data_IF_487199226409
#
_entry.id   IF_487199226409
#
_cell.length_a   1.000
_cell.length_b   1.000
_cell.length_c   1.000
_cell.angle_alpha   90.00
_cell.angle_beta   90.00
_cell.angle_gamma   90.00
#
_symmetry.space_group_name_H-M   'P 1'
#
loop_
_entity.id
_entity.type
_entity.pdbx_description
1 polymer ?
#
# COMPACT_ATOMS: atom_id res chain seq x y z
N UNK A 1 15.76 21.70 26.27
CA UNK A 1 14.50 21.40 25.44
C UNK A 1 13.14 21.68 25.59
N UNK A 2 12.66 22.44 25.04
CA UNK A 2 11.59 23.62 25.17
C UNK A 2 10.06 22.97 24.91
N UNK A 3 9.50 23.00 25.99
CA UNK A 3 7.92 22.67 26.15
C UNK A 3 7.20 21.99 24.75
N UNK A 4 7.24 23.40 23.82
CA UNK A 4 6.69 23.08 22.84
C UNK A 4 7.08 21.80 21.96
N UNK A 5 8.39 22.06 21.80
CA UNK A 5 9.03 21.01 21.10
C UNK A 5 8.69 19.22 21.54
N UNK A 6 8.31 18.88 22.61
CA UNK A 6 7.83 17.63 23.31
C UNK A 6 6.27 17.23 22.60
N UNK A 7 5.42 18.57 22.80
CA UNK A 7 4.05 18.52 22.30
C UNK A 7 4.43 18.24 20.79
N UNK A 8 5.05 18.92 19.43
CA UNK A 8 4.95 19.19 18.44
C UNK A 8 5.64 17.61 18.07
N UNK A 9 6.60 16.95 19.14
CA UNK A 9 6.97 15.70 18.87
C UNK A 9 5.97 14.35 19.00
N UNK A 10 5.07 15.11 19.98
CA UNK A 10 3.90 14.04 20.24
C UNK A 10 2.87 14.15 19.50
N UNK A 11 2.44 15.36 18.88
CA UNK A 11 1.52 14.95 17.63
C UNK A 11 2.07 14.29 16.37
N UNK A 12 3.28 14.85 16.17
CA UNK A 12 3.87 13.84 14.84
C UNK A 12 3.65 12.82 15.09
N UNK A 13 4.25 11.54 16.56
CA UNK A 13 4.12 10.58 16.70
C UNK A 13 2.43 9.88 16.82
N UNK A 14 1.93 10.65 17.08
CA UNK A 14 0.35 10.27 16.59
C UNK A 14 -0.48 9.98 15.35
N UNK A 15 0.37 11.12 14.37
CA UNK A 15 0.15 11.00 12.79
C UNK A 15 0.89 10.00 12.64
N UNK A 16 2.11 9.38 13.09
CA UNK A 16 2.68 8.74 11.90
C UNK A 16 2.53 7.22 12.71
N UNK A 17 1.81 7.26 13.74
CA UNK A 17 1.17 5.45 14.44
C UNK A 17 -0.60 5.61 13.85
N UNK A 18 -0.81 6.44 12.87
CA UNK A 18 -2.48 6.68 12.69
C UNK A 18 -2.47 5.44 11.79
N UNK A 19 -3.65 4.41 12.32
CA UNK A 19 -3.96 3.80 11.08
C UNK A 19 -5.59 3.77 10.76
N UNK A 20 -6.24 3.82 9.73
CA UNK A 20 -7.53 3.59 9.62
C UNK A 20 -8.24 2.48 10.20
N UNK A 21 -9.23 3.05 11.32
CA UNK A 21 -10.63 2.02 11.55
C UNK A 21 -11.48 2.06 11.26
N UNK A 22 -12.17 1.37 10.58
CA UNK A 22 -13.32 0.71 10.34
C UNK A 22 -14.41 -0.46 10.69
N UNK A 23 -15.59 -0.42 11.12
CA UNK A 23 -16.57 -1.67 11.36
C UNK A 23 -16.28 -2.14 10.07
N UNK A 24 -15.80 -3.74 10.08
CA UNK A 24 -16.05 -4.83 8.50
C UNK A 24 -17.35 -5.21 9.32
N UNK A 25 -18.33 -5.07 7.98
CA UNK A 25 -19.36 -5.80 8.61
C UNK A 25 -19.47 -7.35 8.27
N UNK A 26 -19.69 -7.96 8.81
CA UNK A 26 -19.44 -9.74 9.13
C UNK A 26 -19.86 -10.71 7.66
N UNK A 27 -21.21 -9.74 6.87
CA UNK A 27 -21.74 -10.50 5.41
C UNK A 27 -20.71 -10.01 4.89
N UNK A 28 -19.62 -9.55 4.75
CA UNK A 28 -18.83 -8.98 3.41
C UNK A 28 -18.10 -10.08 3.28
N UNK A 29 -17.91 -10.65 1.47
CA UNK A 29 -17.07 -11.42 1.79
C UNK A 29 -15.25 -10.88 2.02
N UNK A 30 -14.92 -12.07 2.82
CA UNK A 30 -13.21 -11.90 2.85
C UNK A 30 -12.39 -12.63 2.31
N UNK A 31 -11.86 -12.37 1.36
CA UNK A 31 -10.65 -13.08 0.53
C UNK A 31 -9.09 -13.09 1.52
N UNK A 32 -8.58 -13.80 1.02
CA UNK A 32 -7.09 -13.81 1.15
C UNK A 32 -6.18 -12.86 -0.07
N UNK A 33 -5.31 -11.98 0.72
CA UNK A 33 -4.93 -11.14 -0.57
C UNK A 33 -3.96 -11.75 -1.31
N UNK A 34 -3.83 -13.13 -1.26
CA UNK A 34 -2.82 -13.86 -2.48
C UNK A 34 -4.04 -13.82 -3.60
N UNK A 35 -5.20 -14.65 -3.15
CA UNK A 35 -5.54 -14.90 -3.87
C UNK A 35 -6.70 -14.21 -5.04
N UNK A 36 -6.21 -13.04 -4.98
CA UNK A 36 -6.86 -11.81 -5.90
C UNK A 36 -5.84 -11.14 -6.48
N UNK A 37 -4.60 -11.99 -6.52
CA UNK A 37 -3.35 -10.98 -7.36
C UNK A 37 -3.36 -11.90 -8.53
N UNK A 38 -3.39 -11.05 -9.70
CA UNK A 38 -2.64 -11.37 -11.45
C UNK A 38 -1.92 -12.38 -10.60
N UNK A 39 -1.48 -13.64 -11.80
CA UNK A 39 -0.85 -14.59 -11.38
C UNK A 39 -0.42 -15.62 -10.37
N UNK A 40 -1.89 -16.15 -10.16
CA UNK A 40 -2.25 -17.25 -9.66
C UNK A 40 -2.17 -18.75 -10.99
N UNK A 41 -2.24 -17.93 -11.86
CA UNK A 41 -2.46 -18.68 -13.23
C UNK A 41 -1.04 -18.88 -14.12
N UNK A 42 -0.22 -19.17 -13.36
CA UNK A 42 0.91 -20.42 -14.04
C UNK A 42 1.64 -21.60 -13.67
N UNK A 43 0.71 -22.50 -12.50
CA UNK A 43 0.55 -23.87 -12.79
C UNK A 43 -0.36 -24.09 -11.93
N UNK A 44 -0.85 -25.45 -13.02
CA UNK A 44 -2.52 -26.43 -12.84
C UNK A 44 -3.27 -25.99 -13.61
N UNK A 45 -2.80 -25.97 -14.66
CA UNK A 45 -4.10 -26.65 -16.03
C UNK A 45 -4.30 -27.89 -14.93
N UNK A 46 -6.03 -28.69 -15.16
CA UNK A 46 -6.51 -29.63 -14.08
C UNK A 46 -6.50 -29.87 -12.88
N UNK A 47 -7.89 -29.35 -12.39
CA UNK A 47 -8.88 -29.70 -11.64
C UNK A 47 -9.98 -28.87 -11.00
N UNK A 48 -11.08 -29.46 -11.79
CA UNK A 48 -12.18 -29.28 -11.00
C UNK A 48 -13.06 -28.10 -10.95
N UNK A 49 -14.08 -27.78 -11.72
CA UNK A 49 -14.92 -27.15 -11.11
C UNK A 49 -15.26 -26.47 -10.19
N UNK A 50 -15.59 -25.07 -10.49
CA UNK A 50 -16.04 -24.10 -9.14
C UNK A 50 -15.33 -23.28 -8.37
N UNK A 51 -14.35 -22.35 -9.25
CA UNK A 51 -14.14 -20.37 -8.43
C UNK A 51 -13.87 -20.00 -9.92
N UNK A 52 -14.51 -19.05 -10.20
CA UNK A 52 -14.06 -17.98 -11.53
C UNK A 52 -13.13 -17.13 -10.19
N UNK A 53 -11.74 -17.37 -10.34
CA UNK A 53 -10.37 -16.44 -9.35
C UNK A 53 -10.70 -15.12 -10.50
N UNK A 54 -12.00 -14.16 -9.17
CA UNK A 54 -11.44 -13.22 -9.73
C UNK A 54 -10.18 -12.15 -9.16
N UNK A 55 -9.55 -12.27 -10.56
CA UNK A 55 -8.29 -11.25 -10.02
C UNK A 55 -8.65 -10.05 -10.17
N UNK A 56 -8.37 -9.19 -8.94
CA UNK A 56 -8.53 -7.86 -8.95
C UNK A 56 -7.69 -7.17 -8.59
N UNK A 57 -6.01 -7.38 -8.23
CA UNK A 57 -4.89 -6.46 -8.44
C UNK A 57 -3.98 -7.22 -9.19
N UNK A 58 -3.49 -6.02 -9.34
CA UNK A 58 -1.67 -6.53 -9.99
C UNK A 58 -0.60 -5.93 -9.20
N UNK A 59 -0.09 -6.97 -8.82
CA UNK A 59 1.10 -6.87 -8.42
C UNK A 59 2.99 -6.85 -8.89
N UNK A 60 3.15 -5.81 -8.84
CA UNK A 60 4.73 -6.24 -9.66
C UNK A 60 6.17 -5.31 -8.53
N UNK A 61 6.59 -5.36 -9.30
CA UNK A 61 8.56 -4.49 -8.71
C UNK A 61 8.55 -3.26 -9.14
N UNK A 62 8.81 -2.32 -8.96
CA UNK A 62 9.29 -0.91 -9.11
C UNK A 62 10.42 -1.08 -10.00
N UNK A 63 10.67 -0.23 -11.23
CA UNK A 63 12.50 -0.42 -11.72
C UNK A 63 13.10 0.33 -11.01
N UNK A 64 14.32 0.10 -10.93
CA UNK A 64 15.18 0.46 -9.89
C UNK A 64 16.25 1.41 -10.44
N UNK A 65 15.61 2.49 -10.19
CA UNK A 65 16.93 3.73 -10.69
C UNK A 65 17.53 4.22 -9.18
N UNK A 66 18.98 4.57 -10.00
CA UNK A 66 20.47 4.95 -8.89
C UNK A 66 20.35 6.82 -8.60
N UNK A 67 20.23 7.02 -7.55
CA UNK A 67 20.35 8.68 -7.56
C UNK A 67 21.43 9.14 -8.65
N UNK A 68 22.81 8.78 -8.52
CA UNK A 68 23.32 8.68 -9.57
C UNK A 68 23.58 9.02 -11.00
N UNK A 69 22.07 8.26 -11.45
CA UNK A 69 21.99 8.08 -12.45
C UNK A 69 20.85 8.55 -13.07
N UNK A 70 20.13 9.18 -11.76
CA UNK A 70 18.84 10.12 -11.97
C UNK A 70 18.93 11.83 -12.51
N UNK A 71 18.09 11.41 -13.99
CA UNK A 71 18.15 13.19 -14.59
C UNK A 71 17.18 13.82 -13.87
N UNK A 72 17.58 15.10 -13.37
CA UNK A 72 17.33 16.28 -13.02
C UNK A 72 15.89 16.31 -13.55
N UNK A 73 14.86 16.41 -12.75
CA UNK A 73 13.46 17.02 -12.57
C UNK A 73 12.69 16.79 -11.45
N UNK A 74 11.22 17.04 -11.45
CA UNK A 74 10.36 17.39 -10.61
C UNK A 74 9.36 15.77 -10.00
N UNK A 75 9.80 14.76 -10.84
CA UNK A 75 8.94 13.62 -10.54
C UNK A 75 9.97 13.00 -9.38
N UNK A 76 8.98 12.52 -8.11
CA UNK A 76 9.31 11.78 -6.92
C UNK A 76 9.81 10.28 -7.39
N UNK A 77 11.04 9.94 -6.89
CA UNK A 77 11.22 8.45 -7.05
C UNK A 77 10.96 7.85 -5.84
N UNK A 78 10.17 6.87 -5.57
CA UNK A 78 9.67 6.39 -4.36
C UNK A 78 10.07 4.74 -4.53
N UNK A 79 10.93 4.63 -3.01
CA UNK A 79 11.74 3.83 -3.09
C UNK A 79 11.48 3.02 -1.72
N UNK A 80 12.37 2.51 -0.88
CA UNK A 80 12.19 1.84 0.66
C UNK A 80 12.16 3.42 1.40
N UNK A 81 11.44 2.95 2.38
CA UNK A 81 11.12 4.45 3.65
C UNK A 81 9.74 4.55 3.22
N UNK A 82 9.70 5.83 3.89
CA UNK A 82 8.77 6.71 4.18
C UNK A 82 8.27 8.12 3.63
N UNK A 83 9.69 8.56 2.81
CA UNK A 83 9.66 9.89 1.93
C UNK A 83 10.55 9.29 0.46
N UNK A 84 10.43 10.32 -0.16
CA UNK A 84 11.11 10.70 -1.89
C UNK A 84 12.47 10.43 -1.56
N UNK A 85 13.49 9.82 -1.04
CA UNK A 85 14.65 10.22 -1.30
C UNK A 85 15.81 11.19 -2.56
N UNK A 86 15.07 11.51 -3.63
CA UNK A 86 14.91 12.40 -4.60
C UNK A 86 14.15 12.21 -5.33
N UNK A 87 14.34 12.97 -7.11
CA UNK A 87 13.20 13.39 -7.74
C UNK A 87 14.14 12.89 -9.35
N UNK A 88 13.48 12.25 -10.29
CA UNK A 88 13.87 12.37 -11.59
C UNK A 88 13.27 12.74 -12.60
N UNK A 89 13.30 12.91 -13.93
CA UNK A 89 12.45 13.56 -15.07
C UNK A 89 11.24 12.87 -15.46
N UNK A 90 11.16 11.58 -15.38
CA UNK A 90 9.85 10.43 -16.20
C UNK A 90 9.27 9.61 -14.97
N UNK A 91 8.60 9.25 -14.96
CA UNK A 91 8.03 8.42 -13.85
C UNK A 91 7.54 6.83 -14.91
N UNK A 92 7.47 6.05 -14.05
CA UNK A 92 6.80 5.02 -14.67
C UNK A 92 5.63 4.12 -14.14
N UNK A 93 4.44 5.54 -13.08
CA UNK A 93 3.53 5.09 -12.65
C UNK A 93 2.86 6.85 -12.81
N UNK A 94 1.61 6.83 -13.16
CA UNK A 94 0.88 7.89 -13.53
C UNK A 94 0.05 8.13 -11.94
N UNK A 95 0.28 7.54 -11.18
CA UNK A 95 -0.41 7.85 -9.95
C UNK A 95 -1.30 6.21 -9.28
N UNK A 96 -2.65 6.73 -8.61
CA UNK A 96 -3.66 6.03 -8.42
C UNK A 96 -3.11 4.25 -8.14
N UNK A 97 -1.58 4.70 -7.35
CA UNK A 97 -1.17 2.93 -6.85
C UNK A 97 -0.77 3.01 -5.25
N UNK A 98 -0.53 1.78 -4.80
CA UNK A 98 0.23 1.67 -3.45
C UNK A 98 1.24 1.19 -3.90
N UNK A 99 2.71 1.36 -3.05
CA UNK A 99 3.90 1.13 -2.54
C UNK A 99 3.90 0.37 -1.24
N UNK A 100 4.62 -0.51 -1.37
CA UNK A 100 5.03 -1.61 -0.08
C UNK A 100 6.18 -1.50 -0.08
N UNK A 101 7.26 -0.63 0.87
CA UNK A 101 8.80 -0.51 1.11
C UNK A 101 8.96 -2.21 1.25
N UNK A 102 10.04 -3.01 -0.15
CA UNK A 102 10.59 -3.97 0.27
C UNK A 102 11.40 -4.31 1.20
N UNK A 103 12.22 -3.51 1.62
CA UNK A 103 13.42 -3.20 2.34
C UNK A 103 14.04 -2.81 3.40
N UNK A 104 14.81 -2.57 4.00
CA UNK A 104 15.75 -1.96 5.19
C UNK A 104 14.48 -1.05 6.15
N UNK A 105 14.64 -0.56 7.30
CA UNK A 105 14.06 -0.27 8.43
C UNK A 105 12.54 -0.04 8.82
N UNK A 106 11.90 0.38 7.34
CA UNK A 106 10.56 0.53 6.95
C UNK A 106 9.78 -0.24 5.73
N UNK A 107 10.89 -1.69 5.65
CA UNK A 107 10.14 -2.45 5.29
C UNK A 107 8.87 -3.16 5.89
N UNK A 108 7.80 -3.33 4.50
CA UNK A 108 6.50 -3.47 4.75
C UNK A 108 6.02 -2.18 4.85
N UNK A 109 6.18 -0.56 4.97
CA UNK A 109 5.67 0.26 5.00
C UNK A 109 4.74 0.49 3.32
N UNK A 110 3.04 0.86 4.04
CA UNK A 110 2.33 0.90 2.79
C UNK A 110 2.13 2.50 3.16
N UNK A 111 2.18 2.66 1.47
CA UNK A 111 1.74 4.39 0.94
C UNK A 111 1.07 4.29 -0.17
N UNK A 112 0.05 5.37 -0.23
CA UNK A 112 -0.43 5.64 -1.38
C UNK A 112 0.01 6.81 -2.46
N UNK A 113 0.17 6.72 -3.35
CA UNK A 113 0.14 7.76 -4.54
C UNK A 113 -0.94 8.22 -5.63
N UNK A 114 -1.22 9.34 -5.81
CA UNK A 114 -2.10 9.42 -6.71
C UNK A 114 -1.66 10.59 -7.77
N UNK A 115 -0.16 10.45 -8.00
CA UNK A 115 0.51 11.47 -8.83
C UNK A 115 1.70 10.86 -9.67
N UNK A 116 1.59 11.16 -10.69
CA UNK A 116 2.94 10.79 -11.33
C UNK A 116 4.27 10.65 -10.41
N UNK A 117 4.66 9.07 -10.18
CA UNK A 117 5.87 8.96 -9.76
C UNK A 117 6.76 7.71 -10.33
N UNK A 118 8.25 8.09 -10.00
CA UNK A 118 8.98 6.54 -10.21
C UNK A 118 9.27 5.53 -9.08
N UNK A 119 8.79 4.23 -9.25
CA UNK A 119 8.53 3.53 -7.77
C UNK A 119 9.83 3.10 -8.44
N UNK A 120 11.29 2.44 -7.73
CA UNK A 120 12.36 2.14 -7.78
C UNK A 120 12.37 1.25 -6.53
N UNK A 121 12.67 -0.03 -6.99
CA UNK A 121 12.86 -1.06 -5.92
C UNK A 121 12.01 -1.40 -4.55
N UNK A 122 10.55 -1.22 -4.81
CA UNK A 122 9.52 -1.43 -4.00
C UNK A 122 8.42 -2.27 -4.42
N UNK A 123 7.62 -2.71 -3.91
CA UNK A 123 6.30 -3.46 -4.60
C UNK A 123 5.51 -2.31 -5.21
N UNK A 124 5.02 -2.26 -5.58
CA UNK A 124 3.61 -1.71 -6.00
C UNK A 124 2.54 -2.27 -6.62
N UNK A 125 1.36 -1.94 -6.44
CA UNK A 125 0.03 -2.43 -5.89
C UNK A 125 -1.07 -1.49 -6.51
N UNK A 126 -1.86 -2.30 -7.38
CA UNK A 126 -3.46 -1.50 -7.82
C UNK A 126 -4.30 -2.79 -8.28
N UNK A 127 -5.39 -2.22 -8.07
CA UNK A 127 -6.74 -2.42 -8.69
C UNK A 127 -6.51 -2.72 -10.47
N UNK A 128 -6.96 -3.80 -10.79
CA UNK A 128 -7.51 -4.26 -12.18
C UNK A 128 -8.41 -3.08 -12.72
N UNK A 129 -9.41 -3.16 -11.92
CA UNK A 129 -11.05 -2.84 -12.14
C UNK A 129 -11.31 -1.94 -11.26
N UNK A 130 -11.67 -0.58 -11.01
CA UNK A 130 -12.04 0.38 -9.79
C UNK A 130 -13.40 0.62 -9.46
N UNK A 131 -14.00 -0.18 -10.81
CA UNK A 131 -15.56 -0.67 -10.67
C UNK A 131 -15.62 -2.01 -9.96
N UNK A 132 -14.93 -2.71 -9.58
CA UNK A 132 -14.60 -3.83 -8.81
C UNK A 132 -14.09 -3.97 -7.53
N UNK A 133 -13.27 -3.26 -7.36
CA UNK A 133 -12.08 -2.96 -6.33
C UNK A 133 -11.75 -1.45 -6.20
N UNK A 134 -11.67 -0.31 -5.45
CA UNK A 134 -10.89 0.21 -5.23
C UNK A 134 -9.69 0.75 -5.25
N UNK A 135 -8.85 1.28 -5.81
CA UNK A 135 -7.23 0.94 -5.27
C UNK A 135 -7.39 2.01 -4.19
N UNK A 136 -7.88 2.76 -3.49
CA UNK A 136 -7.63 3.88 -2.22
C UNK A 136 -8.20 3.19 -1.14
N UNK A 137 -9.45 2.03 -1.43
CA UNK A 137 -9.68 0.93 -0.29
C UNK A 137 -8.79 0.55 0.09
N UNK A 138 -8.55 -0.50 -1.25
CA UNK A 138 -7.50 -1.29 -0.51
C UNK A 138 -6.27 -0.91 -0.08
N UNK A 139 -6.17 0.30 -0.05
CA UNK A 139 -4.59 0.72 0.32
C UNK A 139 -5.18 1.18 2.38
N UNK A 140 -6.72 1.36 2.41
CA UNK A 140 -6.97 1.77 3.72
C UNK A 140 -6.90 0.35 4.24
N UNK A 141 -7.55 -0.55 3.68
CA UNK A 141 -7.25 -2.18 4.54
C UNK A 141 -6.04 -2.75 4.45
N UNK A 142 -5.42 -2.45 3.57
CA UNK A 142 -3.62 -2.70 4.19
C UNK A 142 -3.07 -1.81 5.41
N UNK A 143 -3.88 -0.36 4.75
CA UNK A 143 -2.98 0.08 5.98
C UNK A 143 -3.76 0.09 7.57
N UNK A 144 -5.07 -0.51 7.52
CA UNK A 144 -5.06 -0.43 8.83
C UNK A 144 -4.44 -2.39 9.41
N UNK A 145 -3.95 -2.67 8.53
CA UNK A 145 -2.81 -4.08 8.89
C UNK A 145 -1.47 -3.16 8.82
N UNK A 146 -0.65 -2.30 8.84
CA UNK A 146 0.21 -2.35 9.18
C UNK A 146 1.29 -2.18 9.71
N UNK A 147 0.81 -2.75 10.98
CA UNK A 147 1.35 -3.17 12.30
C UNK A 147 1.45 -4.94 12.17
N UNK A 148 0.54 -5.77 11.42
CA UNK A 148 0.60 -7.27 10.90
C UNK A 148 1.75 -7.26 9.97
N UNK A 149 2.14 -6.36 9.26
CA UNK A 149 2.64 -6.12 7.72
C UNK A 149 3.87 -5.87 8.45
N UNK A 150 4.21 -4.81 9.28
CA UNK A 150 5.62 -4.86 10.17
C UNK A 150 5.95 -6.20 10.80
N UNK A 151 5.45 -7.02 11.74
CA UNK A 151 5.35 -8.22 12.25
C UNK A 151 5.98 -9.27 11.46
N UNK A 152 5.26 -8.99 9.99
CA UNK A 152 6.31 -10.01 9.58
C UNK A 152 7.43 -9.97 8.57
N UNK A 153 8.20 -8.76 8.78
CA UNK A 153 9.55 -8.32 9.02
C UNK A 153 10.64 -9.56 9.37
N UNK A 154 11.40 -9.97 8.36
CA UNK A 154 12.67 -11.06 8.43
C UNK A 154 14.17 -10.31 8.31
N UNK A 155 15.22 -10.95 8.67
CA UNK A 155 16.41 -10.68 8.82
C UNK A 155 16.59 -10.07 9.59
N UNK A 156 17.97 -10.08 10.76
CA UNK A 156 18.33 -9.38 11.37
C UNK A 156 19.04 -8.00 11.49
N UNK A 157 19.67 -8.10 10.06
CA UNK A 157 20.50 -6.98 9.64
C UNK A 157 19.76 -6.05 9.18
N UNK A 158 19.34 -6.32 7.69
CA UNK A 158 18.50 -5.80 6.82
C UNK A 158 17.06 -6.15 6.85
N UNK A 159 16.34 -5.63 7.33
CA UNK A 159 14.73 -5.84 7.46
C UNK A 159 14.06 -5.97 6.21
N UNK A 160 13.33 -7.20 5.67
CA UNK A 160 12.52 -7.55 4.38
C UNK A 160 11.15 -7.74 4.40
N UNK A 161 10.28 -7.40 3.91
CA UNK A 161 8.46 -8.04 3.17
C UNK A 161 8.82 -8.31 2.00
N UNK A 162 8.38 -9.86 1.61
CA UNK A 162 8.43 -10.03 0.44
C UNK A 162 6.62 -10.31 -0.16
N UNK A 163 6.28 -10.47 -0.89
CA UNK A 163 4.08 -10.16 -1.12
C UNK A 163 3.94 -11.89 -0.79
N UNK A 164 4.80 -12.90 -0.91
CA UNK A 164 4.51 -13.89 -0.18
C UNK A 164 4.06 -14.17 0.86
N UNK A 165 4.66 -12.65 2.15
CA UNK A 165 4.72 -12.84 3.23
C UNK A 165 2.90 -12.14 3.65
N UNK A 166 2.59 -11.59 2.68
CA UNK A 166 0.94 -10.83 2.53
C UNK A 166 -0.26 -11.73 1.87
N UNK A 167 0.28 -12.80 1.94
CA UNK A 167 -1.07 -13.82 0.85
C UNK A 167 -1.89 -13.78 1.81
N UNK A 168 -1.96 -13.95 3.15
CA UNK A 168 -2.64 -14.36 4.36
C UNK A 168 -3.45 -13.62 4.53
N UNK A 169 -3.15 -12.04 4.25
CA UNK A 169 -4.36 -10.74 5.03
C UNK A 169 -4.97 -10.78 4.40
N UNK A 170 -6.36 -10.46 5.03
CA UNK A 170 -7.81 -10.67 4.99
C UNK A 170 -7.97 -9.17 4.31
N UNK A 171 -8.77 -9.56 2.94
CA UNK A 171 -9.00 -8.26 2.18
C UNK A 171 -10.86 -8.38 2.51
N UNK A 172 -11.75 -7.66 2.93
CA UNK A 172 -13.09 -7.32 2.62
C UNK A 172 -13.53 -6.90 1.67
N UNK A 173 -14.23 -7.88 0.67
CA UNK A 173 -14.95 -7.52 -0.83
C UNK A 173 -16.48 -6.86 -0.37
N UNK A 174 -16.52 -5.59 0.02
CA UNK A 174 -17.84 -5.17 -0.15
C UNK A 174 -18.20 -4.33 -1.47
N UNK A 175 -19.71 -4.03 -1.71
CA UNK A 175 -20.37 -3.34 -2.72
C UNK A 175 -19.43 -2.11 -2.67
N UNK A 176 -18.92 -1.78 -4.39
CA UNK A 176 -18.19 -0.35 -4.48
C UNK A 176 -19.12 0.63 -4.30
N UNK A 177 -20.25 0.69 -3.70
CA UNK A 177 -20.92 1.86 -3.10
C UNK A 177 -20.24 2.38 -1.51
N UNK A 178 -20.31 1.15 -0.53
CA UNK A 178 -19.61 0.57 0.89
C UNK A 178 -18.02 1.20 0.53
N UNK A 179 -17.40 0.52 -0.35
CA UNK A 179 -16.09 1.43 -1.08
C UNK A 179 -15.75 2.56 -0.58
N UNK A 180 -16.41 3.24 -1.77
CA UNK A 180 -16.86 4.71 -2.20
C UNK A 180 -17.12 5.26 -0.56
N UNK A 181 -17.84 4.91 0.04
CA UNK A 181 -18.56 5.58 1.09
C UNK A 181 -17.41 5.49 2.51
N UNK A 182 -16.83 4.60 2.67
CA UNK A 182 -15.21 4.59 3.62
C UNK A 182 -14.26 5.09 3.17
N UNK A 183 -14.05 5.35 1.77
CA UNK A 183 -12.97 6.00 1.67
C UNK A 183 -13.08 7.53 1.74
N UNK A 184 -14.17 8.52 1.12
CA UNK A 184 -14.98 9.19 1.53
C UNK A 184 -14.90 10.07 3.14
N UNK A 185 -15.25 9.01 4.12
CA UNK A 185 -15.60 9.33 5.50
C UNK A 185 -13.85 9.30 6.02
N UNK A 186 -13.00 8.50 5.54
CA UNK A 186 -11.76 8.31 5.87
C UNK A 186 -10.48 9.42 5.20
N UNK A 187 -11.05 10.01 4.20
CA UNK A 187 -10.55 11.27 3.24
C UNK A 187 -10.76 12.30 4.81
N UNK A 188 -12.45 12.49 5.10
CA UNK A 188 -12.92 13.63 5.70
C UNK A 188 -12.08 13.68 7.21
N UNK A 189 -11.92 12.54 7.60
CA UNK A 189 -11.26 12.46 9.46
C UNK A 189 -9.34 12.71 8.63
N UNK A 190 -9.09 12.44 7.70
CA UNK A 190 -7.54 12.75 7.52
C UNK A 190 -7.65 14.41 7.46
N UNK A 191 -8.25 14.56 6.56
CA UNK A 191 -7.71 16.31 6.63
C UNK A 191 -8.51 16.89 7.75
N UNK A 192 -9.43 16.47 8.45
CA UNK A 192 -9.48 17.49 9.43
C UNK A 192 -8.56 17.34 10.91
N UNK A 193 -7.53 15.99 10.74
CA UNK A 193 -6.57 16.07 11.65
C UNK A 193 -5.61 16.45 11.31
N UNK A 194 -5.22 17.33 9.96
CA UNK A 194 -4.41 17.89 9.39
C UNK A 194 -4.39 19.38 9.42
N UNK A 195 -5.70 19.71 9.43
CA UNK A 195 -5.96 21.58 10.05
C UNK A 195 -5.65 21.53 11.81
N UNK A 196 -5.33 20.80 12.62
CA UNK A 196 -5.26 20.99 13.96
C UNK A 196 -3.73 21.14 13.80
#
# INVERSE_FOLDING_TARGET
MNSYQKIIEGAKQIIDNWHPYFEINKQWEIVKFGDIIINKLKSNILSLERKEYTTLIVCKKGKMININTAIKGDIPVIAVGRVSPYSHNQYNFNGNIITISSLGAYAGYIWYHNSPMWASDCNVIYSINEKLLLTKYLYYILKSQQNIIYQKQAGSGQPHVYLKDLEDLQIPIPPLEEQQKMVTELKVRLTTLKTI
#
